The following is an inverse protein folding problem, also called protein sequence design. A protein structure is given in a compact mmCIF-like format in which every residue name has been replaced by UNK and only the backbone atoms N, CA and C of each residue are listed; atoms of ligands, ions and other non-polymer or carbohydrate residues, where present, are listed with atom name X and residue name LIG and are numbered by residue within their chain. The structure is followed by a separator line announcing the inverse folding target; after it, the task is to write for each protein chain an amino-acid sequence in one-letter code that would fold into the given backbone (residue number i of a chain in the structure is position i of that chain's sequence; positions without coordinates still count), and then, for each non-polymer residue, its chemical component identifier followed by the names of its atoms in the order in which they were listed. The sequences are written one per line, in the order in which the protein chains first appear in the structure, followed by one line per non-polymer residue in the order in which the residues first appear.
data_IF_646852675078
#
_entry.id   IF_646852675078
#
_cell.length_a   1.000
_cell.length_b   1.000
_cell.length_c   1.000
_cell.angle_alpha   90.00
_cell.angle_beta   90.00
_cell.angle_gamma   90.00
#
_symmetry.space_group_name_H-M   'P 1'
#
loop_
_entity.id
_entity.type
_entity.pdbx_description
1 polymer ?
#
# COMPACT_ATOMS: atom_id res chain seq x y z
N UNK A 1 -4.16 44.43 -7.16
CA UNK A 1 -3.41 43.42 -6.36
C UNK A 1 -3.32 41.67 -7.04
N UNK A 2 -2.53 41.48 -7.74
CA UNK A 2 -2.82 40.41 -8.65
C UNK A 2 -3.13 39.26 -7.32
N UNK A 3 -4.15 38.69 -7.60
CA UNK A 3 -4.73 37.42 -6.82
C UNK A 3 -3.82 36.38 -6.64
N UNK A 4 -3.04 36.09 -5.58
CA UNK A 4 -2.48 35.17 -5.32
C UNK A 4 -2.77 33.83 -5.92
N UNK A 5 -2.15 33.37 -6.97
CA UNK A 5 -2.63 32.01 -8.02
C UNK A 5 -2.17 30.88 -7.16
N UNK A 6 -1.42 30.98 -6.01
CA UNK A 6 -1.32 29.81 -5.20
C UNK A 6 -1.87 29.34 -4.13
N UNK A 7 -3.29 29.71 -4.07
CA UNK A 7 -4.35 29.92 -3.05
C UNK A 7 -5.41 28.74 -3.08
N UNK A 8 -5.52 28.42 -4.90
CA UNK A 8 -6.50 27.22 -5.81
C UNK A 8 -6.12 25.92 -5.40
N UNK A 9 -6.72 25.93 -4.58
CA UNK A 9 -6.75 23.71 -4.54
C UNK A 9 -7.51 23.40 -5.69
N UNK A 10 -6.65 22.43 -6.22
CA UNK A 10 -6.84 22.09 -7.69
C UNK A 10 -8.24 20.60 -6.77
N UNK A 11 -8.98 20.97 -7.01
CA UNK A 11 -10.35 19.57 -7.09
C UNK A 11 -9.78 18.57 -8.11
N UNK A 12 -8.89 17.17 -7.58
CA UNK A 12 -8.80 16.20 -8.04
C UNK A 12 -10.24 15.51 -8.79
N UNK A 13 -10.99 15.63 -9.82
CA UNK A 13 -12.18 15.53 -10.38
C UNK A 13 -12.07 13.86 -11.23
N UNK A 14 -10.88 13.31 -11.04
CA UNK A 14 -10.89 12.41 -11.74
C UNK A 14 -11.83 11.01 -11.33
N UNK A 15 -12.80 10.47 -11.06
CA UNK A 15 -13.14 8.87 -10.38
C UNK A 15 -12.42 8.11 -11.29
N UNK A 16 -12.09 7.14 -9.96
CA UNK A 16 -11.16 5.91 -10.27
C UNK A 16 -11.98 4.64 -11.63
N UNK A 17 -11.58 5.03 -12.66
CA UNK A 17 -12.09 4.37 -13.66
C UNK A 17 -11.70 3.11 -13.79
N UNK A 18 -13.00 1.80 -13.80
CA UNK A 18 -12.25 0.68 -13.31
C UNK A 18 -11.90 0.61 -15.42
N UNK A 19 -12.36 0.79 -16.47
CA UNK A 19 -11.82 0.37 -17.75
C UNK A 19 -10.41 0.60 -17.67
N UNK A 20 -9.89 1.56 -17.34
CA UNK A 20 -8.19 1.57 -17.31
C UNK A 20 -7.27 0.43 -16.65
N UNK A 21 -8.28 -0.20 -15.31
CA UNK A 21 -7.70 -1.25 -14.96
C UNK A 21 -7.57 -2.42 -15.32
N UNK A 22 -8.90 -2.36 -16.15
CA UNK A 22 -9.10 -4.12 -17.68
C UNK A 22 -7.76 -3.71 -18.58
N UNK A 23 -7.83 -2.46 -19.32
CA UNK A 23 -6.65 -2.38 -20.01
C UNK A 23 -5.43 -2.74 -19.60
N UNK A 24 -4.66 -2.68 -18.11
CA UNK A 24 -3.56 -3.22 -17.55
C UNK A 24 -3.78 -4.51 -17.01
N UNK A 25 -4.99 -5.24 -17.15
CA UNK A 25 -4.77 -6.62 -17.02
C UNK A 25 -4.39 -7.27 -18.26
N UNK A 26 -4.27 -6.71 -19.24
CA UNK A 26 -3.63 -7.66 -20.77
C UNK A 26 -2.32 -7.78 -20.27
N UNK A 27 -1.71 -6.63 -20.12
CA UNK A 27 0.05 -7.00 -19.46
C UNK A 27 -0.19 -7.99 -18.26
N UNK A 28 -0.90 -8.04 -17.52
CA UNK A 28 -1.06 -8.95 -16.40
C UNK A 28 -0.96 -10.37 -16.71
N UNK A 29 -1.91 -10.50 -17.74
CA UNK A 29 -2.50 -11.99 -18.51
C UNK A 29 -1.40 -13.11 -18.77
N UNK A 30 -0.56 -11.71 -19.39
CA UNK A 30 0.86 -12.30 -20.08
C UNK A 30 1.66 -13.69 -19.18
N UNK A 31 1.74 -13.03 -17.60
CA UNK A 31 2.72 -13.56 -16.71
C UNK A 31 1.67 -14.48 -15.94
N UNK A 32 0.61 -14.62 -16.18
CA UNK A 32 -0.41 -15.71 -15.32
C UNK A 32 0.49 -17.03 -14.82
N UNK A 33 1.29 -17.47 -15.87
CA UNK A 33 1.61 -19.23 -15.08
C UNK A 33 3.02 -18.55 -13.77
N UNK A 34 3.88 -17.50 -13.78
CA UNK A 34 4.76 -16.80 -12.67
C UNK A 34 3.86 -16.30 -11.53
N UNK A 35 2.12 -15.96 -11.76
CA UNK A 35 1.22 -15.07 -10.90
C UNK A 35 1.01 -16.91 -10.14
N UNK A 36 0.38 -18.15 -10.52
CA UNK A 36 -0.24 -18.90 -10.22
C UNK A 36 1.18 -19.51 -9.32
N UNK A 37 1.89 -19.98 -9.57
CA UNK A 37 3.40 -20.32 -8.91
C UNK A 37 3.26 -19.32 -7.89
N UNK A 38 3.41 -17.73 -7.54
CA UNK A 38 3.37 -17.09 -6.98
C UNK A 38 2.27 -17.54 -5.76
N UNK A 39 0.92 -17.45 -6.45
CA UNK A 39 -0.26 -17.87 -5.72
C UNK A 39 -0.22 -19.04 -4.45
N UNK A 40 0.60 -20.26 -5.37
CA UNK A 40 0.59 -21.49 -4.64
C UNK A 40 2.01 -21.63 -3.70
N UNK A 41 2.92 -20.36 -3.83
CA UNK A 41 3.86 -20.29 -2.80
C UNK A 41 3.13 -19.47 -1.88
N UNK A 42 2.20 -18.93 -1.86
CA UNK A 42 1.63 -18.44 -0.80
C UNK A 42 0.60 -19.05 0.17
N UNK A 43 0.25 -20.11 -0.51
CA UNK A 43 -0.48 -21.12 0.11
C UNK A 43 -0.31 -22.15 1.16
N UNK A 44 1.20 -22.56 0.04
CA UNK A 44 2.54 -22.91 1.18
C UNK A 44 2.87 -22.71 2.49
N UNK A 45 3.27 -20.81 2.47
CA UNK A 45 3.69 -20.18 2.98
C UNK A 45 2.58 -19.81 4.43
N UNK A 46 1.14 -19.70 4.11
CA UNK A 46 0.20 -19.85 4.73
C UNK A 46 -0.21 -20.66 5.69
N UNK A 47 0.09 -22.18 5.02
CA UNK A 47 -0.28 -23.70 5.79
C UNK A 47 1.01 -23.65 6.70
N UNK A 48 2.63 -23.26 6.43
CA UNK A 48 3.43 -23.56 7.65
C UNK A 48 3.57 -22.48 8.34
N UNK A 49 2.80 -21.43 8.43
CA UNK A 49 2.20 -20.21 9.29
C UNK A 49 1.68 -20.76 10.06
N UNK A 50 0.45 -21.71 10.02
CA UNK A 50 -0.92 -21.54 10.65
C UNK A 50 -0.44 -22.83 11.55
N UNK A 51 1.14 -23.78 10.89
CA UNK A 51 1.43 -25.31 11.98
C UNK A 51 1.78 -24.68 13.26
N UNK A 52 2.59 -23.35 13.55
CA UNK A 52 2.71 -22.56 14.51
C UNK A 52 1.64 -22.48 15.78
N UNK A 53 1.18 -21.68 15.48
CA UNK A 53 0.02 -22.12 16.47
C UNK A 53 -0.68 -23.11 17.33
N UNK A 54 -0.81 -24.28 16.59
CA UNK A 54 -1.16 -25.82 16.41
C UNK A 54 -0.18 -26.57 17.07
N UNK A 55 1.59 -26.33 17.06
CA UNK A 55 2.14 -27.07 17.57
C UNK A 55 2.86 -26.12 19.08
N UNK A 56 2.48 -24.61 19.41
CA UNK A 56 2.37 -24.10 20.68
C UNK A 56 1.47 -24.51 21.26
N UNK A 57 0.16 -24.82 20.96
CA UNK A 57 -1.46 -25.37 21.86
C UNK A 57 -0.92 -27.01 21.85
N UNK A 58 -0.47 -27.94 21.08
CA UNK A 58 0.24 -28.71 21.62
C UNK A 58 0.86 -28.90 22.66
N UNK A 59 2.10 -27.82 22.69
CA UNK A 59 3.38 -27.92 23.33
C UNK A 59 2.61 -27.57 25.05
N UNK A 60 1.90 -26.71 25.14
CA UNK A 60 1.23 -25.91 26.47
C UNK A 60 0.11 -27.10 27.11
N UNK A 61 -0.76 -27.75 26.48
CA UNK A 61 -1.92 -28.48 26.89
C UNK A 61 -1.18 -30.24 26.90
N UNK A 62 0.04 -30.43 25.91
CA UNK A 62 0.28 -32.23 26.09
C UNK A 62 1.88 -31.85 27.28
N UNK A 63 2.85 -30.91 26.35
CA UNK A 63 4.17 -31.29 26.54
C UNK A 63 4.43 -30.64 27.99
N UNK A 64 4.12 -29.69 28.55
CA UNK A 64 4.13 -28.70 29.30
C UNK A 64 3.74 -29.78 31.02
N UNK A 65 2.59 -30.04 30.78
CA UNK A 65 2.02 -30.67 32.21
C UNK A 65 3.23 -32.11 32.29
N UNK A 66 3.53 -32.58 31.18
CA UNK A 66 4.03 -33.89 31.02
C UNK A 66 5.36 -34.21 31.66
N UNK A 67 5.95 -32.57 31.86
CA UNK A 67 7.39 -32.22 32.26
C UNK A 67 8.14 -32.91 31.14
N UNK A 68 7.75 -33.44 29.94
CA UNK A 68 8.90 -33.88 29.03
C UNK A 68 9.85 -33.05 28.29
N UNK A 69 11.11 -32.60 28.99
CA UNK A 69 11.92 -31.63 28.25
C UNK A 69 12.37 -32.59 26.33
N UNK A 70 12.56 -33.74 26.58
CA UNK A 70 13.13 -34.14 25.45
C UNK A 70 11.74 -33.37 23.85
N UNK A 71 10.65 -33.72 24.43
CA UNK A 71 9.70 -33.52 23.18
C UNK A 71 9.19 -32.08 23.26
N UNK A 72 9.70 -31.12 24.05
CA UNK A 72 9.80 -30.08 24.17
C UNK A 72 10.74 -29.46 23.13
N UNK A 73 12.13 -29.80 23.21
CA UNK A 73 13.23 -29.73 22.58
C UNK A 73 12.75 -30.00 20.61
N UNK A 74 12.21 -31.16 20.71
CA UNK A 74 11.74 -31.16 19.37
C UNK A 74 10.30 -30.34 18.61
N UNK A 75 9.33 -30.35 19.43
CA UNK A 75 8.11 -28.93 19.43
C UNK A 75 9.17 -27.95 18.80
N UNK A 76 9.70 -27.23 19.94
CA UNK A 76 10.37 -26.33 19.24
C UNK A 76 11.89 -25.83 18.09
N UNK A 77 12.21 -27.08 18.07
CA UNK A 77 12.69 -27.28 16.70
C UNK A 77 12.03 -27.48 15.37
N UNK A 78 10.44 -28.12 15.55
CA UNK A 78 9.66 -28.27 14.68
C UNK A 78 8.64 -26.74 14.26
N UNK A 79 8.96 -26.00 14.98
CA UNK A 79 8.22 -24.67 15.31
C UNK A 79 8.96 -23.69 14.65
N UNK A 80 10.38 -23.67 14.73
CA UNK A 80 11.47 -22.76 14.41
C UNK A 80 11.71 -23.27 12.79
N UNK A 81 11.37 -24.80 12.37
CA UNK A 81 11.61 -25.11 11.36
C UNK A 81 10.01 -24.51 10.71
N UNK A 82 8.87 -24.77 10.83
CA UNK A 82 7.80 -23.72 10.29
C UNK A 82 8.08 -22.76 9.45
N UNK A 83 9.04 -22.04 10.57
CA UNK A 83 8.65 -20.33 10.74
C UNK A 83 10.42 -19.95 9.57
N UNK A 84 11.17 -21.16 9.71
CA UNK A 84 12.06 -21.09 8.37
C UNK A 84 11.55 -21.28 7.26
N UNK A 85 10.72 -22.38 6.89
CA UNK A 85 9.82 -22.50 5.53
C UNK A 85 8.97 -21.46 5.11
N UNK A 86 8.35 -21.24 5.86
CA UNK A 86 7.23 -19.84 5.66
C UNK A 86 8.07 -18.59 5.13
N UNK A 87 9.36 -18.18 6.10
CA UNK A 87 9.99 -17.47 5.69
C UNK A 87 10.34 -17.47 4.07
N UNK A 88 10.89 -19.05 3.68
CA UNK A 88 11.57 -19.03 2.51
C UNK A 88 10.71 -18.88 1.34
N UNK A 89 9.26 -19.57 1.25
CA UNK A 89 8.31 -19.85 0.53
C UNK A 89 7.78 -17.78 0.24
N UNK A 90 7.40 -17.33 1.08
CA UNK A 90 7.26 -15.83 1.25
C UNK A 90 8.45 -15.18 0.66
N UNK A 91 9.43 -15.14 0.52
CA UNK A 91 10.88 -15.00 -0.18
C UNK A 91 10.89 -15.16 -1.25
N UNK A 92 11.11 -16.20 -1.92
CA UNK A 92 10.59 -16.92 -3.06
C UNK A 92 9.37 -16.04 -3.88
N UNK A 93 8.27 -16.36 -3.04
CA UNK A 93 7.27 -15.41 -3.97
C UNK A 93 7.55 -13.83 -3.74
N UNK A 94 8.11 -13.49 -3.09
CA UNK A 94 8.42 -11.57 -3.09
C UNK A 94 8.83 -11.51 -4.70
N UNK A 95 10.48 -12.51 -4.33
CA UNK A 95 10.97 -12.34 -5.71
C UNK A 95 10.52 -12.59 -6.90
N UNK A 96 9.88 -13.56 -7.20
CA UNK A 96 8.72 -13.95 -8.26
C UNK A 96 7.72 -12.61 -8.89
N UNK A 97 7.60 -12.11 -7.79
CA UNK A 97 6.17 -10.89 -7.97
C UNK A 97 7.24 -9.61 -8.14
N UNK A 98 8.08 -9.37 -7.77
CA UNK A 98 9.15 -8.50 -8.18
C UNK A 98 9.35 -8.35 -9.57
N UNK A 99 10.27 -9.50 -9.97
CA UNK A 99 11.03 -9.75 -11.23
C UNK A 99 9.36 -9.64 -12.47
N UNK A 100 8.07 -9.84 -11.92
CA UNK A 100 6.80 -10.14 -12.96
C UNK A 100 6.41 -8.16 -13.18
N UNK A 101 6.67 -7.84 -12.07
CA UNK A 101 6.14 -6.01 -11.79
C UNK A 101 7.09 -5.43 -13.08
N UNK A 102 8.69 -6.03 -12.91
CA UNK A 102 9.99 -4.85 -13.43
C UNK A 102 9.52 -5.89 -15.57
N UNK A 103 9.19 -7.25 -15.38
CA UNK A 103 8.95 -7.74 -17.06
C UNK A 103 7.56 -6.90 -17.31
N UNK A 104 6.44 -6.59 -16.60
CA UNK A 104 5.61 -5.97 -16.79
C UNK A 104 5.94 -4.38 -17.12
N UNK A 105 6.88 -3.48 -16.65
CA UNK A 105 7.51 -2.11 -16.96
C UNK A 105 8.21 -2.37 -18.23
N UNK A 106 8.70 -3.26 -18.21
CA UNK A 106 9.49 -3.32 -19.72
C UNK A 106 8.37 -3.58 -20.83
N UNK A 107 7.52 -4.33 -20.69
CA UNK A 107 6.21 -4.48 -21.83
C UNK A 107 5.80 -3.24 -22.47
N UNK A 108 5.36 -2.89 -21.11
CA UNK A 108 4.54 -1.27 -21.26
C UNK A 108 5.62 -0.01 -21.79
N UNK A 109 6.62 -0.31 -21.20
CA UNK A 109 7.73 0.94 -22.30
C UNK A 109 7.82 0.64 -23.37
N UNK A 110 7.81 -0.80 -23.62
CA UNK A 110 8.65 -1.08 -24.97
C UNK A 110 7.27 -0.35 -26.37
N UNK A 111 6.20 -1.04 -25.52
CA UNK A 111 4.78 -0.40 -26.26
C UNK A 111 4.60 0.60 -26.26
N UNK A 112 5.30 1.80 -25.27
CA UNK A 112 4.47 2.96 -25.09
C UNK A 112 5.68 3.61 -26.11
N UNK A 113 6.94 3.19 -26.12
CA UNK A 113 7.97 3.98 -27.31
C UNK A 113 7.65 3.68 -28.49
N UNK A 114 7.10 2.45 -29.13
CA UNK A 114 6.81 1.95 -30.07
C UNK A 114 5.43 2.71 -30.43
N UNK A 115 4.52 3.18 -30.11
CA UNK A 115 3.78 3.82 -29.92
C UNK A 115 3.71 5.80 -30.35
N UNK A 116 4.98 5.87 -29.67
CA UNK A 116 5.18 7.58 -29.76
C UNK A 116 5.90 7.07 -31.02
N UNK A 117 6.92 6.57 -31.64
CA UNK A 117 6.96 6.54 -33.01
C UNK A 117 6.30 6.74 -33.92
N UNK A 118 5.06 6.31 -33.53
CA UNK A 118 4.56 6.25 -34.57
C UNK A 118 3.55 7.17 -34.84
N UNK A 119 3.67 8.32 -33.60
CA UNK A 119 2.29 9.36 -33.76
C UNK A 119 2.77 10.53 -34.65
N UNK A 120 2.24 11.42 -34.87
CA UNK A 120 2.72 12.48 -36.13
C UNK A 120 3.30 13.24 -35.23
N UNK A 121 4.20 14.42 -36.28
CA UNK A 121 4.88 15.43 -35.29
C UNK A 121 3.86 16.47 -34.80
N UNK A 122 2.51 16.70 -35.10
CA UNK A 122 1.79 17.65 -34.36
C UNK A 122 1.79 17.48 -33.18
N UNK A 123 1.77 16.26 -32.52
CA UNK A 123 1.74 15.99 -31.38
C UNK A 123 3.21 16.59 -30.61
N UNK A 124 4.21 16.06 -31.21
CA UNK A 124 5.30 16.57 -30.28
C UNK A 124 5.62 18.36 -30.36
N UNK A 125 5.05 18.78 -31.62
CA UNK A 125 4.98 20.31 -31.57
C UNK A 125 4.58 21.31 -30.54
N UNK A 126 3.15 20.40 -30.09
CA UNK A 126 2.24 21.02 -29.28
C UNK A 126 2.04 20.81 -27.70
N UNK A 127 3.49 19.99 -27.47
CA UNK A 127 3.89 19.22 -25.90
C UNK A 127 5.23 19.38 -25.82
N UNK A 128 5.85 19.95 -24.45
CA UNK A 128 7.02 20.20 -24.20
C UNK A 128 7.32 18.44 -23.86
N UNK A 129 8.79 18.32 -24.50
CA UNK A 129 9.61 17.60 -24.39
C UNK A 129 9.62 16.51 -23.19
N UNK A 130 9.46 17.33 -22.15
CA UNK A 130 9.38 17.32 -20.66
C UNK A 130 8.15 16.08 -20.38
N UNK A 131 7.59 17.05 -20.28
CA UNK A 131 5.97 16.12 -20.27
C UNK A 131 5.63 14.57 -20.81
N UNK A 132 6.36 14.32 -22.21
CA UNK A 132 6.28 13.19 -22.55
C UNK A 132 7.24 12.23 -22.01
N UNK A 133 8.54 12.48 -21.61
CA UNK A 133 9.29 11.92 -20.65
C UNK A 133 8.88 11.49 -19.73
N UNK A 134 8.08 12.57 -18.65
CA UNK A 134 7.91 12.07 -17.25
C UNK A 134 6.32 11.05 -17.35
N UNK A 135 5.90 11.35 -18.54
CA UNK A 135 4.88 9.92 -18.83
C UNK A 135 5.44 8.81 -19.37
N UNK A 136 6.39 8.51 -20.21
CA UNK A 136 7.06 7.03 -20.45
C UNK A 136 7.79 6.74 -19.23
N UNK A 137 8.15 7.66 -18.30
CA UNK A 137 9.21 7.08 -17.18
C UNK A 137 8.21 6.79 -15.65
N UNK A 138 7.78 7.78 -15.39
CA UNK A 138 7.48 8.51 -14.06
C UNK A 138 5.97 7.38 -13.66
N UNK A 139 5.20 7.89 -14.56
CA UNK A 139 3.45 7.32 -14.92
C UNK A 139 3.63 5.60 -15.10
N UNK A 140 4.77 5.83 -15.79
CA UNK A 140 5.01 4.03 -15.89
C UNK A 140 5.14 3.23 -14.98
N UNK A 141 6.38 4.14 -14.25
CA UNK A 141 6.64 3.08 -12.82
C UNK A 141 5.23 3.06 -12.51
N UNK A 142 4.65 4.06 -11.59
CA UNK A 142 3.56 4.28 -11.19
C UNK A 142 2.41 3.21 -11.31
N UNK A 143 2.22 2.65 -12.24
CA UNK A 143 1.61 2.01 -13.22
C UNK A 143 1.57 1.03 -12.92
N UNK A 144 2.96 0.72 -12.76
CA UNK A 144 3.57 -1.01 -12.69
C UNK A 144 3.22 -0.80 -11.22
N UNK A 145 3.94 -0.26 -10.30
CA UNK A 145 3.78 -0.64 -8.92
C UNK A 145 2.22 -0.46 -7.96
N UNK A 146 1.24 0.39 -9.12
CA UNK A 146 -0.26 -0.30 -8.96
C UNK A 146 -0.86 -1.59 -8.68
N UNK A 147 -0.29 -2.23 -9.98
CA UNK A 147 -0.16 -3.51 -10.57
C UNK A 147 0.09 -4.41 -9.86
N UNK A 148 1.75 -4.31 -9.66
CA UNK A 148 2.37 -5.54 -8.91
C UNK A 148 2.52 -5.52 -7.53
N UNK A 149 2.60 -4.19 -7.09
CA UNK A 149 2.72 -4.00 -5.61
C UNK A 149 1.23 -4.06 -4.75
N UNK A 150 0.01 -3.36 -5.71
CA UNK A 150 -1.21 -3.34 -5.20
C UNK A 150 -2.10 -4.11 -5.65
N UNK A 151 -2.49 -4.34 -6.61
CA UNK A 151 -3.49 -5.20 -7.30
C UNK A 151 -3.69 -6.82 -6.99
N UNK A 152 -1.75 -6.92 -6.84
CA UNK A 152 -2.14 -8.46 -7.12
C UNK A 152 -1.73 -8.76 -5.30
N UNK A 153 -0.90 -7.53 -4.91
CA UNK A 153 -0.84 -8.13 -3.74
C UNK A 153 -2.27 -7.86 -2.92
N UNK A 154 -3.00 -7.27 -2.83
CA UNK A 154 -4.72 -7.94 -2.46
C UNK A 154 -5.29 -8.79 -2.76
N UNK A 155 -4.90 -9.59 -4.26
CA UNK A 155 -5.71 -10.93 -4.34
C UNK A 155 -4.94 -11.58 -3.59
N UNK A 156 -3.55 -11.53 -3.42
CA UNK A 156 -2.86 -12.68 -1.85
C UNK A 156 -3.41 -12.86 -1.32
N UNK A 157 -3.68 -11.43 -0.77
CA UNK A 157 -3.87 -11.26 0.98
C UNK A 157 -5.47 -11.53 0.66
N UNK A 158 -6.14 -11.47 0.35
CA UNK A 158 -7.63 -11.45 -0.05
C UNK A 158 -7.99 -13.81 0.21
N UNK A 159 -6.98 -14.30 -1.08
CA UNK A 159 -6.65 -15.07 -0.37
C UNK A 159 -6.16 -15.71 0.79
N UNK A 160 -5.70 -15.60 1.39
CA UNK A 160 -4.93 -15.62 2.40
C UNK A 160 -5.87 -15.39 3.51
N UNK A 161 -6.81 -14.43 3.87
CA UNK A 161 -7.56 -14.41 4.89
C UNK A 161 -8.79 -15.32 4.55
N UNK A 162 -9.31 -15.38 3.29
CA UNK A 162 -10.44 -16.91 3.02
C UNK A 162 -9.65 -18.06 3.63
N UNK A 163 -8.48 -18.23 3.17
CA UNK A 163 -7.69 -19.40 3.97
C UNK A 163 -8.06 -19.57 5.64
N UNK A 164 -7.34 -18.47 6.05
CA UNK A 164 -7.45 -18.57 7.66
C UNK A 164 -8.84 -18.60 8.36
N UNK A 165 -9.84 -17.92 7.48
CA UNK A 165 -10.83 -17.99 7.24
C UNK A 165 -11.61 -19.36 7.54
N UNK A 166 -11.17 -20.17 6.39
CA UNK A 166 -11.94 -21.35 6.54
C UNK A 166 -10.99 -22.25 7.41
N UNK A 167 -9.39 -21.89 7.96
CA UNK A 167 -8.80 -23.08 8.91
C UNK A 167 -9.36 -22.45 10.48
N UNK A 168 -9.78 -21.39 10.83
CA UNK A 168 -10.37 -21.16 11.62
C UNK A 168 -11.87 -21.57 12.35
N UNK A 169 -12.51 -22.28 10.92
CA UNK A 169 -13.70 -22.65 11.15
C UNK A 169 -13.71 -24.15 11.49
N UNK A 170 -12.39 -24.85 10.95
CA UNK A 170 -12.31 -26.39 11.17
C UNK A 170 -11.53 -26.48 12.72
N UNK A 171 -10.99 -25.98 13.06
CA UNK A 171 -10.57 -25.64 14.61
C UNK A 171 -11.69 -25.07 15.67
N UNK A 172 -12.28 -24.50 15.71
CA UNK A 172 -13.78 -24.09 16.59
C UNK A 172 -14.88 -22.95 16.00
N UNK A 173 -15.64 -23.52 15.44
CA UNK A 173 -16.65 -22.77 15.02
C UNK A 173 -17.11 -21.84 15.67
N UNK A 174 -17.49 -22.32 17.17
CA UNK A 174 -18.23 -20.73 18.06
C UNK A 174 -17.11 -19.87 18.15
N UNK A 175 -15.80 -19.76 18.22
CA UNK A 175 -15.02 -18.83 18.68
C UNK A 175 -14.06 -17.91 16.90
N UNK A 176 -14.85 -18.84 15.91
CA UNK A 176 -14.98 -18.01 14.95
C UNK A 176 -15.69 -17.30 14.83
N UNK A 177 -16.70 -17.74 14.89
CA UNK A 177 -17.67 -16.97 14.79
C UNK A 177 -18.15 -15.65 15.74
N UNK A 178 -17.62 -15.85 16.97
CA UNK A 178 -17.02 -14.56 17.50
C UNK A 178 -16.14 -13.48 16.94
N UNK A 179 -14.95 -14.01 16.50
CA UNK A 179 -14.01 -13.40 15.55
C UNK A 179 -14.71 -12.24 14.27
N UNK A 180 -15.19 -13.33 13.20
CA UNK A 180 -16.22 -12.31 12.22
C UNK A 180 -17.03 -11.64 12.89
N UNK A 181 -17.93 -11.64 13.75
CA UNK A 181 -18.52 -10.70 14.24
C UNK A 181 -18.18 -9.57 14.53
N UNK A 182 -16.64 -9.41 14.96
CA UNK A 182 -15.98 -7.78 15.02
C UNK A 182 -15.71 -7.50 13.82
N UNK A 183 -15.30 -8.19 12.43
CA UNK A 183 -15.24 -7.93 11.16
C UNK A 183 -15.66 -6.55 10.78
N UNK A 184 -17.29 -6.76 10.64
CA UNK A 184 -18.56 -5.57 10.22
C UNK A 184 -17.74 -4.15 11.10
N UNK A 185 -17.66 -4.32 12.63
CA UNK A 185 -17.09 -3.25 13.28
C UNK A 185 -16.04 -2.37 12.70
N UNK A 186 -14.58 -3.47 12.68
CA UNK A 186 -13.87 -2.71 11.93
C UNK A 186 -13.84 -2.39 10.83
N UNK A 187 -14.49 -2.32 9.79
CA UNK A 187 -14.76 -2.59 8.90
C UNK A 187 -15.38 -0.83 8.43
N UNK A 188 -16.22 -1.07 9.82
CA UNK A 188 -17.16 0.62 9.73
C UNK A 188 -16.03 1.81 9.98
N UNK A 189 -15.12 1.12 11.24
CA UNK A 189 -13.90 2.15 11.84
C UNK A 189 -13.25 2.58 10.82
N UNK A 190 -12.87 1.50 10.08
CA UNK A 190 -11.52 1.57 9.08
C UNK A 190 -12.16 2.33 7.62
N UNK A 191 -13.42 2.19 7.35
CA UNK A 191 -13.56 3.29 6.22
C UNK A 191 -13.78 4.53 6.67
N UNK A 192 -14.63 5.09 8.44
CA UNK A 192 -14.65 6.32 8.52
C UNK A 192 -12.93 6.82 8.71
N UNK A 193 -12.17 6.05 9.50
CA UNK A 193 -10.98 6.71 9.16
C UNK A 193 -10.17 6.97 7.85
N UNK A 194 -10.03 5.90 6.49
CA UNK A 194 -9.68 6.31 5.70
C UNK A 194 -10.70 7.58 5.00
N UNK A 195 -11.91 7.27 4.63
CA UNK A 195 -12.66 8.41 4.18
C UNK A 195 -11.72 10.03 4.66
N UNK A 196 -11.82 10.01 5.74
CA UNK A 196 -10.90 11.41 6.51
C UNK A 196 -9.39 11.34 6.23
N UNK A 197 -8.60 10.64 6.63
CA UNK A 197 -7.28 10.20 6.02
C UNK A 197 -7.10 10.55 4.51
N UNK A 198 -7.99 10.49 3.03
CA UNK A 198 -7.80 10.57 2.44
C UNK A 198 -7.61 11.78 1.90
N UNK A 199 -8.78 12.81 2.17
CA UNK A 199 -8.86 14.19 2.22
C UNK A 199 -7.78 14.47 3.03
N UNK A 200 -7.03 14.47 4.52
CA UNK A 200 -6.16 14.39 4.38
C UNK A 200 -4.51 14.80 3.45
N UNK A 201 -4.78 13.91 2.88
CA UNK A 201 -3.62 13.93 2.33
C UNK A 201 -3.78 14.46 0.99
N UNK A 202 -4.87 14.53 0.44
CA UNK A 202 -5.51 15.44 -0.85
C UNK A 202 -4.63 16.92 -0.97
N UNK A 203 -5.16 17.54 0.68
CA UNK A 203 -5.01 18.41 1.21
C UNK A 203 -3.33 18.54 1.18
N UNK A 204 -2.78 17.83 1.55
CA UNK A 204 -1.28 18.05 1.59
C UNK A 204 -0.77 18.13 0.32
N UNK A 205 -1.50 16.79 -0.87
CA UNK A 205 -1.17 17.40 -1.68
C UNK A 205 -0.94 18.80 -2.37
N UNK A 206 -2.29 18.98 -2.35
CA UNK A 206 -2.59 20.86 -3.03
C UNK A 206 -1.71 21.55 -2.09
N UNK A 207 -1.23 21.51 -1.05
CA UNK A 207 -0.62 22.44 -0.24
C UNK A 207 1.00 22.29 -0.95
N UNK A 208 1.37 21.27 -1.27
CA UNK A 208 2.70 21.09 -2.09
C UNK A 208 2.85 21.24 -3.41
N UNK A 209 2.05 21.20 -3.99
CA UNK A 209 1.92 21.85 -5.33
C UNK A 209 1.91 23.16 -5.51
N UNK A 210 0.76 24.06 -4.40
CA UNK A 210 1.57 25.48 -4.46
C UNK A 210 2.99 25.78 -4.15
N UNK A 211 3.40 25.14 -3.38
CA UNK A 211 4.83 25.20 -2.43
C UNK A 211 5.76 25.20 -3.51
N UNK A 212 5.39 23.80 -4.11
CA UNK A 212 6.95 24.02 -5.51
C UNK A 212 6.22 24.78 -6.63
N UNK A 213 5.14 25.10 -7.62
CA UNK A 213 5.03 25.83 -7.94
C UNK A 213 5.34 27.76 -8.02
N UNK A 214 5.46 27.73 -6.10
CA UNK A 214 6.29 28.65 -6.61
C UNK A 214 7.39 29.34 -5.81
N UNK A 215 8.06 28.09 -5.42
CA UNK A 215 9.72 27.81 -5.59
C UNK A 215 9.60 27.89 -6.81
N UNK A 216 9.47 27.23 -7.80
CA UNK A 216 9.69 27.10 -8.91
C UNK A 216 10.11 28.61 -10.32
N UNK A 217 9.14 29.45 -9.50
CA UNK A 217 8.55 30.96 -9.79
C UNK A 217 9.77 31.48 -9.88
N UNK A 218 9.93 31.28 -8.38
CA UNK A 218 11.48 32.55 -7.70
C UNK A 218 12.62 31.95 -7.56
N UNK A 219 12.89 30.50 -8.35
CA UNK A 219 13.95 30.28 -8.65
C UNK A 219 14.44 30.43 -10.35
N UNK A 220 13.46 30.40 -11.32
CA UNK A 220 13.27 30.98 -12.44
C UNK A 220 13.53 32.52 -12.65
N UNK A 221 12.76 33.12 -11.62
CA UNK A 221 12.88 34.80 -11.58
C UNK A 221 13.61 35.29 -10.12
N UNK A 222 14.90 34.36 -9.98
CA UNK A 222 15.64 34.65 -8.85
C UNK A 222 16.22 36.70 -9.22
N UNK A 223 16.58 36.36 -10.49
CA UNK A 223 17.39 38.00 -10.90
C UNK A 223 16.57 38.83 -10.84
N UNK A 224 15.42 38.60 -11.15
CA UNK A 224 14.28 40.08 -11.04
C UNK A 224 13.99 40.18 -9.83
N UNK A 225 13.68 39.21 -8.46
CA UNK A 225 13.83 38.88 -7.21
C UNK A 225 15.22 39.89 -6.83
N UNK A 226 16.13 39.83 -7.01
CA UNK A 226 17.09 40.67 -6.44
C UNK A 226 17.33 42.24 -7.50
N UNK A 227 17.56 42.01 -8.57
CA UNK A 227 17.18 43.62 -9.34
C UNK A 227 16.15 44.62 -8.80
N UNK A 228 14.78 44.11 -8.16
CA UNK A 228 14.04 44.66 -7.18
C UNK A 228 14.16 44.98 -6.07
N UNK A 229 15.05 44.27 -5.53
CA UNK A 229 14.72 44.06 -3.87
C UNK A 229 13.86 43.20 -3.07
N UNK A 230 13.03 42.32 -3.51
CA UNK A 230 12.22 41.17 -2.82
C UNK A 230 12.34 40.31 -2.41
N UNK A 231 13.64 40.23 -1.79
CA UNK A 231 14.10 38.64 -1.19
C UNK A 231 13.19 38.84 -0.15
N UNK A 232 12.89 39.48 0.76
CA UNK A 232 12.29 39.87 2.44
C UNK A 232 10.85 39.34 1.86
N UNK A 233 9.92 40.27 1.04
CA UNK A 233 8.91 39.67 0.92
C UNK A 233 8.66 38.51 0.14
N UNK A 234 9.41 37.94 -0.61
CA UNK A 234 9.44 36.65 -1.01
C UNK A 234 9.72 35.60 0.22
N UNK A 235 10.72 35.96 0.45
CA UNK A 235 10.83 34.90 2.10
C UNK A 235 9.82 34.45 2.92
N UNK A 236 8.85 35.83 3.49
CA UNK A 236 7.94 35.29 4.05
C UNK A 236 6.73 35.27 3.48
N UNK A 237 6.55 35.21 1.86
CA UNK A 237 5.43 34.47 1.27
C UNK A 237 5.89 32.90 1.63
N UNK A 238 7.20 32.13 1.26
CA UNK A 238 7.40 31.14 1.24
C UNK A 238 7.13 30.58 2.71
N UNK A 239 7.34 31.19 3.68
CA UNK A 239 7.36 30.83 4.99
C UNK A 239 6.07 30.65 5.22
N UNK A 240 4.86 31.41 4.45
CA UNK A 240 3.49 30.96 4.70
C UNK A 240 3.19 30.02 4.56
N UNK A 241 3.13 29.97 2.71
CA UNK A 241 3.03 28.53 2.06
C UNK A 241 3.73 27.47 2.63
N UNK A 242 5.00 27.45 3.14
CA UNK A 242 5.58 26.32 3.98
C UNK A 242 4.73 25.87 5.37
N UNK A 243 4.67 26.60 6.25
CA UNK A 243 3.45 27.15 7.36
C UNK A 243 2.01 25.72 6.75
N UNK A 244 1.67 26.56 5.75
CA UNK A 244 0.06 26.36 5.06
C UNK A 244 0.31 24.46 5.39
N UNK A 245 1.70 24.12 4.74
CA UNK A 245 1.92 22.83 4.02
C UNK A 245 2.29 22.10 4.84
N UNK A 246 3.12 22.56 6.33
CA UNK A 246 3.43 21.99 7.10
C UNK A 246 2.16 21.22 8.23
N UNK A 247 1.14 22.76 8.48
CA UNK A 247 0.03 22.10 9.35
C UNK A 247 -1.22 20.83 8.95
N UNK A 248 -0.55 21.05 7.02
CA UNK A 248 -2.01 19.85 6.03
C UNK A 248 -0.84 18.65 6.59
N UNK A 249 0.31 18.74 6.88
CA UNK A 249 0.94 17.11 6.91
C UNK A 249 0.81 16.65 8.48
N UNK A 250 1.02 17.33 8.98
CA UNK A 250 0.13 17.16 10.72
C UNK A 250 -0.65 16.80 10.93
N UNK A 251 -1.58 17.48 10.10
CA UNK A 251 -3.59 16.66 10.00
C UNK A 251 -3.38 15.64 9.59
N UNK A 252 -2.69 15.22 8.29
CA UNK A 252 -2.67 13.97 7.83
C UNK A 252 -1.62 12.91 8.24
N UNK A 253 -0.71 13.61 9.29
CA UNK A 253 -0.48 11.90 9.60
C UNK A 253 -1.07 12.01 10.98
N UNK A 254 -1.49 12.61 11.39
CA UNK A 254 -2.64 12.32 12.77
C UNK A 254 -3.73 11.47 12.34
N UNK A 255 -4.35 11.43 11.33
CA UNK A 255 -5.30 10.67 10.77
C UNK A 255 -4.62 9.25 10.44
N UNK A 256 -3.74 9.32 10.18
CA UNK A 256 -2.67 8.11 9.50
C UNK A 256 -2.24 7.30 10.98
N UNK A 257 -1.97 7.79 11.87
CA UNK A 257 -1.84 7.11 12.86
C UNK A 257 -2.92 6.63 13.98
N UNK A 258 -4.05 6.96 13.51
CA UNK A 258 -5.65 6.64 13.87
C UNK A 258 -5.44 5.28 13.86
N UNK A 259 -4.49 4.62 12.52
CA UNK A 259 -5.10 3.26 12.16
C UNK A 259 -4.78 2.33 12.79
N UNK A 260 -2.97 2.60 12.91
CA UNK A 260 -2.97 1.59 14.52
C UNK A 260 -3.67 1.21 15.44
N UNK A 261 -3.94 2.28 16.33
CA UNK A 261 -4.52 2.41 17.98
C UNK A 261 -5.98 1.50 17.49
N UNK A 262 -6.53 2.41 16.06
CA UNK A 262 -7.86 1.54 16.27
C UNK A 262 -8.07 -0.28 16.03
N UNK A 263 -6.57 -0.12 14.66
CA UNK A 263 -6.57 -1.84 15.12
C UNK A 263 -5.92 -2.79 16.09
N UNK A 264 -5.53 -2.65 16.86
CA UNK A 264 -5.17 -2.59 17.99
C UNK A 264 -6.22 -2.97 19.12
N UNK A 265 -7.00 -1.95 19.49
CA UNK A 265 -8.10 -1.83 20.56
C UNK A 265 -8.97 -3.18 19.73
N UNK A 266 -9.68 -2.79 18.64
CA UNK A 266 -10.46 -4.17 18.41
C UNK A 266 -9.78 -5.33 18.19
N UNK A 267 -8.57 -5.66 17.80
CA UNK A 267 -8.06 -7.08 18.13
C UNK A 267 -8.02 -7.76 19.42
N UNK A 268 -7.57 -6.72 20.39
CA UNK A 268 -7.35 -6.91 21.90
C UNK A 268 -9.11 -6.75 22.49
N UNK A 269 -9.88 -6.02 22.15
CA UNK A 269 -11.17 -6.24 22.35
C UNK A 269 -12.18 -7.61 22.11
N UNK A 270 -11.31 -8.45 20.60
CA UNK A 270 -12.21 -9.78 20.46
C UNK A 270 -11.54 -10.53 21.05
N UNK A 271 -9.62 -10.38 21.46
CA UNK A 271 -8.86 -11.51 22.35
C UNK A 271 -10.12 -11.72 23.28
N UNK A 272 -10.33 -10.60 24.24
CA UNK A 272 -11.08 -10.54 25.65
C UNK A 272 -12.44 -10.87 25.46
N UNK A 273 -13.30 -11.09 24.48
CA UNK A 273 -14.32 -11.54 24.32
C UNK A 273 -14.12 -13.33 23.56
N UNK A 274 -13.24 -13.48 23.32
CA UNK A 274 -13.13 -15.08 23.10
C UNK A 274 -12.52 -15.73 24.20
N UNK A 275 -11.76 -15.04 24.89
CA UNK A 275 -11.77 -15.93 26.25
C UNK A 275 -12.89 -15.57 27.17
N UNK A 276 -13.97 -14.97 27.04
CA UNK A 276 -15.05 -15.18 28.00
C UNK A 276 -16.33 -15.55 27.45
N UNK A 277 -15.84 -16.49 25.90
CA UNK A 277 -16.76 -17.27 25.66
C UNK A 277 -16.15 -18.56 25.45
N UNK A 278 -14.98 -19.13 26.38
CA UNK A 278 -14.32 -20.24 26.62
C UNK A 278 -14.48 -20.81 28.32
N UNK A 279 -14.77 -19.93 29.13
CA UNK A 279 -15.30 -19.90 30.26
C UNK A 279 -17.00 -20.35 30.54
#
# INVERSE_FOLDING_TARGET
MARNRYDVDEVLETPFDFAHLKRSFVYIKKYKGKMITALMLSVFAAISGLLGPLITQYALDNTIPQKNMGQLVLLTLAFVGTIAVSITFSTIRSRIMTVVGQDIIFDIRTDLFKHLQELPFEYYDNRPHGKILIRVVNYVNSVSDMLSNGIINVILECLNMLFIMIFMFFVNVKLSLVVLSGLPIFAVIMMMIKKRQRKAWQDVSNKSSNLNAYLQENITGARVTQIFTREEENAQIFDRLSEKYRKSWINAVKYSNLVWPATDNVSTCLLYTSDAADE
#
